data_IF_480637408073
#
_entry.id   IF_480637408073
#
_cell.length_a   1.000
_cell.length_b   1.000
_cell.length_c   1.000
_cell.angle_alpha   90.00
_cell.angle_beta   90.00
_cell.angle_gamma   90.00
#
_symmetry.space_group_name_H-M   'P 1'
#
loop_
_entity.id
_entity.type
_entity.pdbx_description
1 polymer ?
#
# COMPACT_ATOMS: atom_id res chain seq x y z
N UNK A 1 38.34 -2.20 17.67
CA UNK A 1 38.70 -3.13 16.62
C UNK A 1 37.19 -3.11 15.93
N UNK A 2 37.22 -3.33 14.50
CA UNK A 2 36.63 -2.98 13.47
C UNK A 2 35.89 -4.50 12.74
N UNK A 3 34.66 -4.73 13.10
CA UNK A 3 34.05 -5.75 11.60
C UNK A 3 32.87 -5.70 11.69
N UNK A 4 32.16 -4.61 10.92
CA UNK A 4 31.47 -4.92 10.00
C UNK A 4 30.25 -5.86 9.80
N UNK A 5 29.22 -5.00 9.61
CA UNK A 5 27.78 -6.22 9.34
C UNK A 5 28.24 -5.82 7.91
N UNK A 6 27.82 -7.43 7.42
CA UNK A 6 27.89 -7.63 6.51
C UNK A 6 26.39 -8.70 5.95
N UNK A 7 25.47 -8.36 6.58
CA UNK A 7 23.94 -8.33 5.69
C UNK A 7 23.10 -7.29 6.00
N UNK A 8 23.14 -5.96 5.58
CA UNK A 8 21.65 -5.41 5.11
C UNK A 8 22.11 -4.48 3.88
N UNK A 9 22.61 -5.14 2.47
CA UNK A 9 23.01 -3.79 1.55
C UNK A 9 22.31 -4.91 0.07
N UNK A 10 21.53 -5.80 -0.03
CA UNK A 10 20.76 -6.01 -1.20
C UNK A 10 19.34 -5.60 -1.46
N UNK A 11 18.83 -5.41 -0.10
CA UNK A 11 17.59 -4.32 -0.46
C UNK A 11 17.36 -3.18 -0.86
N UNK A 12 18.18 -2.35 -0.66
CA UNK A 12 18.04 -0.87 -1.45
C UNK A 12 18.58 -0.62 -2.95
N UNK A 13 19.23 -1.75 -3.83
CA UNK A 13 19.11 -1.93 -4.87
C UNK A 13 17.87 -2.06 -6.40
N UNK A 14 17.01 -2.36 -5.65
CA UNK A 14 15.91 -2.11 -6.04
C UNK A 14 14.55 -1.02 -6.46
N UNK A 15 14.85 -0.09 -5.68
CA UNK A 15 13.77 0.97 -6.26
C UNK A 15 15.19 1.87 -7.30
N UNK A 16 16.45 1.79 -7.78
CA UNK A 16 16.80 2.55 -8.19
C UNK A 16 16.48 2.97 -10.01
N UNK A 17 16.15 1.77 -10.64
CA UNK A 17 15.95 1.63 -11.68
C UNK A 17 14.81 2.16 -12.27
N UNK A 18 14.01 2.70 -11.84
CA UNK A 18 12.38 2.99 -12.74
C UNK A 18 12.06 4.79 -13.09
N UNK A 19 12.82 5.44 -13.46
CA UNK A 19 12.99 6.50 -13.71
C UNK A 19 13.84 7.37 -14.85
N UNK A 20 13.73 6.15 -15.80
CA UNK A 20 13.92 6.59 -17.07
C UNK A 20 12.25 5.60 -18.10
N UNK A 21 11.52 6.80 -18.34
CA UNK A 21 10.81 6.64 -19.55
C UNK A 21 9.72 7.79 -19.23
N UNK A 22 10.54 8.93 -19.36
CA UNK A 22 9.04 10.28 -19.66
C UNK A 22 9.10 10.56 -21.04
N UNK A 23 7.21 10.77 -21.45
CA UNK A 23 7.23 10.43 -23.19
C UNK A 23 6.39 12.10 -23.17
N UNK A 24 7.62 12.74 -24.35
CA UNK A 24 6.94 13.93 -24.40
C UNK A 24 5.30 14.39 -24.93
N UNK A 25 4.67 15.35 -24.83
CA UNK A 25 3.14 15.78 -25.38
C UNK A 25 3.54 17.31 -25.91
N UNK A 26 2.65 17.39 -26.75
CA UNK A 26 3.25 18.18 -27.14
C UNK A 26 2.78 19.97 -27.44
N UNK A 27 2.33 20.53 -25.91
CA UNK A 27 1.92 21.61 -25.85
C UNK A 27 2.63 22.67 -24.50
N UNK A 28 3.76 22.85 -25.25
CA UNK A 28 4.56 23.73 -24.26
C UNK A 28 3.61 25.11 -23.46
N UNK A 29 3.24 24.90 -22.18
CA UNK A 29 3.28 25.54 -21.22
C UNK A 29 3.53 25.27 -19.83
N UNK A 30 5.11 25.88 -19.17
CA UNK A 30 5.27 25.39 -18.17
C UNK A 30 4.30 25.73 -16.77
N UNK A 31 3.99 24.31 -16.36
CA UNK A 31 3.43 24.86 -15.27
C UNK A 31 4.25 24.86 -14.33
N UNK A 32 4.92 25.96 -13.36
CA UNK A 32 5.63 25.95 -12.78
C UNK A 32 5.45 25.20 -11.20
N UNK A 33 6.78 24.37 -11.38
CA UNK A 33 6.53 23.89 -10.04
C UNK A 33 7.42 24.84 -9.14
N UNK A 34 7.16 25.16 -7.87
CA UNK A 34 8.30 25.80 -6.51
C UNK A 34 9.00 24.48 -6.32
N UNK A 35 10.35 24.44 -7.48
CA UNK A 35 11.87 23.63 -6.57
C UNK A 35 11.77 24.28 -5.40
N UNK A 36 12.13 23.27 -4.70
CA UNK A 36 12.61 23.02 -3.01
C UNK A 36 12.02 22.12 -2.36
N UNK A 37 12.22 20.81 -2.24
CA UNK A 37 12.34 20.03 -1.24
C UNK A 37 13.74 18.93 -1.51
N UNK A 38 14.55 19.39 -0.35
CA UNK A 38 16.29 19.19 -0.48
C UNK A 38 15.58 17.36 -0.51
N UNK A 39 16.70 16.43 -1.48
CA UNK A 39 16.94 15.44 -1.02
C UNK A 39 17.58 14.68 0.40
N UNK A 40 17.02 14.25 1.05
CA UNK A 40 17.05 13.96 2.85
C UNK A 40 15.78 13.40 3.21
N UNK A 41 15.45 12.48 3.53
CA UNK A 41 14.81 11.66 4.67
C UNK A 41 15.38 11.73 5.89
N UNK A 42 14.81 12.79 6.85
CA UNK A 42 15.44 12.96 8.43
C UNK A 42 15.34 11.35 8.90
N UNK A 43 16.44 10.49 9.24
CA UNK A 43 16.52 9.38 10.43
C UNK A 43 15.85 10.06 11.62
N UNK A 44 14.74 9.73 11.63
CA UNK A 44 14.17 10.01 13.02
C UNK A 44 12.55 9.86 12.93
N UNK A 45 12.35 9.06 12.89
CA UNK A 45 11.19 8.17 13.51
C UNK A 45 11.21 7.35 14.64
N UNK A 46 10.86 7.79 16.01
CA UNK A 46 11.27 6.99 17.41
C UNK A 46 10.42 5.70 17.18
N UNK A 47 11.17 4.66 17.11
CA UNK A 47 10.70 2.96 17.30
C UNK A 47 9.66 3.43 18.29
N UNK A 48 8.32 2.82 18.03
CA UNK A 48 7.11 2.51 19.20
C UNK A 48 7.98 1.56 20.29
N UNK A 49 7.51 1.69 21.33
CA UNK A 49 7.72 1.50 22.48
C UNK A 49 7.90 -0.54 22.58
N UNK A 50 9.28 -0.78 22.49
CA UNK A 50 9.31 -2.68 22.84
C UNK A 50 8.78 -3.01 24.49
N UNK A 51 7.73 -3.59 25.09
CA UNK A 51 7.03 -4.05 25.98
C UNK A 51 7.64 -5.51 25.69
N UNK A 52 8.43 -5.53 27.72
CA UNK A 52 9.44 -6.54 28.37
C UNK A 52 8.93 -8.40 28.03
N UNK A 53 9.44 -9.17 28.13
CA UNK A 53 9.11 -10.46 28.89
C UNK A 53 10.33 -10.72 29.52
N UNK A 54 10.36 -11.59 30.41
CA UNK A 54 11.18 -12.21 30.91
C UNK A 54 11.80 -13.49 30.90
N UNK A 55 12.88 -13.61 30.65
CA UNK A 55 13.60 -14.52 31.68
C UNK A 55 13.75 -16.41 31.18
N UNK A 56 14.32 -17.04 30.70
CA UNK A 56 15.27 -18.13 30.85
C UNK A 56 15.16 -19.28 31.24
N UNK A 57 15.63 -20.22 30.80
CA UNK A 57 17.01 -20.95 30.86
C UNK A 57 16.91 -21.96 30.29
N UNK A 58 18.47 -22.18 29.37
CA UNK A 58 19.03 -23.10 29.20
C UNK A 58 19.20 -24.42 28.21
N UNK A 59 19.76 -24.73 27.70
CA UNK A 59 20.98 -26.39 27.43
C UNK A 59 22.33 -26.19 26.65
N UNK A 60 23.35 -26.08 26.86
CA UNK A 60 24.72 -26.59 26.02
C UNK A 60 24.26 -27.75 25.06
N UNK A 61 25.08 -27.42 23.80
CA UNK A 61 26.51 -28.49 23.57
C UNK A 61 27.06 -27.99 22.60
N UNK A 62 28.18 -27.54 22.44
CA UNK A 62 29.04 -28.05 21.13
C UNK A 62 29.51 -29.26 20.79
N UNK A 63 29.69 -29.20 19.74
CA UNK A 63 30.73 -29.94 18.57
C UNK A 63 30.95 -29.58 17.23
N UNK A 64 32.51 -29.22 17.40
CA UNK A 64 33.08 -29.16 16.13
C UNK A 64 33.41 -30.37 14.88
N UNK A 65 33.30 -30.14 14.03
CA UNK A 65 33.87 -31.19 12.95
C UNK A 65 34.50 -30.83 11.70
N UNK A 66 35.13 -30.60 10.78
CA UNK A 66 35.84 -30.25 9.66
C UNK A 66 35.83 -31.27 8.72
N UNK A 67 35.19 -31.02 7.48
CA UNK A 67 35.90 -31.89 6.29
C UNK A 67 36.02 -31.04 4.94
N UNK A 68 36.96 -31.36 3.76
CA UNK A 68 36.87 -30.76 2.83
C UNK A 68 35.96 -30.56 1.54
N UNK A 69 36.01 -29.51 0.79
CA UNK A 69 36.17 -29.34 -0.93
C UNK A 69 35.73 -30.79 -1.68
N UNK A 70 34.63 -30.14 -2.64
CA UNK A 70 35.10 -30.87 -3.94
C UNK A 70 34.22 -29.69 -4.73
N UNK A 71 35.06 -29.47 -6.07
CA UNK A 71 34.93 -28.90 -7.32
C UNK A 71 33.70 -29.37 -8.26
N UNK A 72 32.78 -28.23 -8.49
CA UNK A 72 32.05 -28.73 -9.86
C UNK A 72 31.43 -27.59 -10.41
N UNK A 73 32.51 -27.05 -11.25
CA UNK A 73 31.68 -26.07 -12.52
C UNK A 73 30.32 -26.56 -13.02
N UNK A 74 29.48 -25.57 -12.95
CA UNK A 74 28.49 -25.76 -13.53
C UNK A 74 27.90 -24.52 -14.45
N UNK A 75 27.94 -25.31 -15.95
CA UNK A 75 28.09 -24.22 -17.29
C UNK A 75 26.74 -23.23 -17.31
N UNK A 76 26.67 -22.04 -16.99
CA UNK A 76 25.86 -21.52 -17.44
C UNK A 76 24.71 -21.30 -18.98
N UNK A 77 23.44 -21.55 -18.76
CA UNK A 77 22.47 -21.79 -20.09
C UNK A 77 22.27 -20.64 -19.89
N UNK A 78 22.39 -19.81 -20.78
CA UNK A 78 21.96 -18.59 -21.29
C UNK A 78 20.63 -18.59 -21.69
N UNK A 79 19.30 -18.57 -20.63
CA UNK A 79 17.66 -18.08 -21.21
C UNK A 79 17.57 -17.31 -21.64
N UNK A 80 17.78 -16.88 -22.62
CA UNK A 80 16.97 -15.97 -23.70
C UNK A 80 15.73 -15.51 -22.63
N UNK A 81 15.50 -14.29 -22.68
CA UNK A 81 14.21 -13.99 -21.80
C UNK A 81 13.67 -13.22 -23.16
N UNK A 82 12.21 -13.44 -22.84
CA UNK A 82 11.38 -13.05 -23.98
C UNK A 82 11.50 -11.37 -23.71
N UNK A 83 10.75 -10.80 -24.72
CA UNK A 83 10.48 -8.96 -24.81
C UNK A 83 9.67 -9.08 -24.26
N UNK A 84 9.35 -8.62 -22.98
CA UNK A 84 8.61 -7.38 -22.49
C UNK A 84 7.77 -6.54 -23.38
N UNK A 85 6.35 -6.90 -23.81
CA UNK A 85 5.68 -6.19 -24.68
C UNK A 85 4.90 -5.14 -23.64
N UNK A 86 5.52 -3.98 -23.47
CA UNK A 86 5.16 -3.13 -22.67
C UNK A 86 3.79 -2.60 -23.68
N UNK A 87 2.72 -3.16 -23.50
CA UNK A 87 1.37 -2.62 -24.30
C UNK A 87 0.80 -1.12 -23.71
N UNK A 88 1.70 -0.25 -24.60
CA UNK A 88 1.07 1.40 -24.69
C UNK A 88 -0.34 1.31 -24.55
N UNK A 89 -1.50 1.12 -23.50
CA UNK A 89 -2.66 1.59 -23.31
C UNK A 89 -3.18 2.24 -24.14
N UNK A 90 -4.06 2.64 -25.49
CA UNK A 90 -4.82 3.31 -26.27
C UNK A 90 -5.60 4.12 -25.93
N UNK A 91 -6.42 3.88 -25.07
CA UNK A 91 -7.48 4.11 -23.70
C UNK A 91 -7.12 5.62 -23.05
N UNK A 92 -8.26 6.34 -23.31
CA UNK A 92 -8.59 7.81 -22.80
C UNK A 92 -8.48 7.27 -20.94
N UNK A 93 -7.25 8.47 -20.39
CA UNK A 93 -7.38 8.26 -19.39
C UNK A 93 -8.36 8.73 -18.06
N UNK A 94 -8.43 8.07 -17.07
CA UNK A 94 -10.12 8.19 -16.50
C UNK A 94 -9.88 10.14 -16.17
N UNK A 95 -11.06 10.39 -16.10
CA UNK A 95 -11.24 11.51 -15.74
C UNK A 95 -10.21 12.10 -13.96
N UNK A 96 -9.75 13.34 -14.23
CA UNK A 96 -9.57 13.66 -12.43
C UNK A 96 -10.22 13.57 -11.26
N UNK A 97 -9.82 13.61 -10.22
CA UNK A 97 -10.66 13.52 -9.41
C UNK A 97 -11.24 15.25 -9.48
N UNK A 98 -12.51 15.73 -8.67
CA UNK A 98 -13.26 16.69 -8.84
C UNK A 98 -14.63 16.78 -8.25
N UNK A 99 -14.88 17.41 -6.93
CA UNK A 99 -15.78 16.79 -6.07
C UNK A 99 -16.33 17.86 -5.56
N UNK A 100 -16.24 19.28 -5.59
CA UNK A 100 -16.93 20.61 -5.01
C UNK A 100 -16.94 20.89 -3.88
N UNK A 101 -16.39 19.63 -2.84
CA UNK A 101 -16.59 19.94 -1.79
C UNK A 101 -15.56 20.70 -1.56
N UNK A 102 -14.95 22.04 -0.75
CA UNK A 102 -13.62 22.68 -0.50
C UNK A 102 -12.93 22.35 0.68
N UNK A 103 -13.85 21.73 1.22
CA UNK A 103 -12.70 20.93 2.71
C UNK A 103 -11.74 20.04 2.12
N UNK A 104 -11.74 19.67 0.82
CA UNK A 104 -10.66 18.87 0.08
C UNK A 104 -10.25 18.89 -1.16
N UNK A 105 -9.11 20.00 -1.55
CA UNK A 105 -8.42 20.43 -2.82
C UNK A 105 -8.26 18.82 -3.73
N UNK A 106 -8.33 19.32 -5.33
CA UNK A 106 -8.32 18.49 -6.15
C UNK A 106 -6.79 18.01 -6.22
N UNK A 107 -5.46 18.90 -6.23
CA UNK A 107 -4.70 18.44 -5.88
C UNK A 107 -4.40 17.00 -4.73
N UNK A 108 -4.92 17.14 -3.53
CA UNK A 108 -5.02 15.97 -2.07
C UNK A 108 -5.74 15.21 -3.06
N UNK A 109 -6.85 15.21 -3.28
CA UNK A 109 -7.96 14.04 -4.09
C UNK A 109 -6.87 13.45 -5.06
N UNK A 110 -6.29 14.01 -6.02
CA UNK A 110 -4.98 13.23 -7.11
C UNK A 110 -4.33 12.05 -6.23
N UNK A 111 -3.78 12.97 -5.35
CA UNK A 111 -2.74 12.55 -4.64
C UNK A 111 -3.33 11.15 -3.56
N UNK A 112 -4.52 11.21 -2.91
CA UNK A 112 -4.88 9.73 -2.66
C UNK A 112 -5.51 8.97 -3.41
N UNK A 113 -5.74 9.31 -4.13
CA UNK A 113 -5.89 8.23 -5.49
C UNK A 113 -4.69 7.72 -6.27
N UNK A 114 -3.24 8.27 -6.17
CA UNK A 114 -2.44 7.79 -6.46
C UNK A 114 -2.00 6.92 -5.71
N UNK A 115 -1.63 7.58 -4.56
CA UNK A 115 -0.78 6.10 -3.91
C UNK A 115 -1.36 4.97 -3.39
N UNK A 116 -2.81 5.16 -3.45
CA UNK A 116 -3.81 3.79 -3.53
C UNK A 116 -3.51 2.83 -4.87
N UNK A 117 -3.60 3.60 -5.75
CA UNK A 117 -3.45 2.66 -6.68
C UNK A 117 -2.46 2.47 -6.79
N UNK A 118 -0.78 3.04 -6.72
CA UNK A 118 0.51 2.65 -6.50
C UNK A 118 0.45 1.35 -5.66
N UNK A 119 -0.19 1.55 -4.44
CA UNK A 119 -0.11 0.37 -3.43
C UNK A 119 -0.61 -1.05 -4.12
N UNK A 120 -1.68 -0.48 -4.75
CA UNK A 120 -2.15 -1.72 -5.09
C UNK A 120 -1.70 -2.18 -6.58
N UNK A 121 -1.63 -1.31 -7.02
CA UNK A 121 -0.15 -1.80 -8.33
C UNK A 121 1.43 -2.83 -8.11
N UNK A 122 1.71 -2.01 -7.16
CA UNK A 122 3.13 -3.04 -6.15
C UNK A 122 2.69 -4.15 -5.72
N UNK A 123 1.32 -4.38 -5.24
CA UNK A 123 0.91 -5.56 -4.40
C UNK A 123 0.44 -6.45 -5.85
N UNK A 124 -0.05 -5.77 -6.49
CA UNK A 124 -0.50 -6.80 -7.97
C UNK A 124 0.38 -7.93 -8.55
N UNK A 125 1.66 -6.89 -8.46
CA UNK A 125 3.11 -7.67 -8.99
C UNK A 125 3.20 -8.97 -8.65
N UNK A 126 3.32 -8.61 -6.87
CA UNK A 126 3.67 -9.41 -6.21
C UNK A 126 5.85 -9.56 -5.57
N UNK A 127 6.31 -8.84 -5.91
CA UNK A 127 7.32 -8.55 -5.94
C UNK A 127 8.03 -8.08 -4.84
N UNK A 128 7.60 -6.57 -4.20
CA UNK A 128 8.03 -5.91 -3.26
C UNK A 128 7.02 -5.71 -1.55
N UNK A 129 5.86 -6.08 -1.24
CA UNK A 129 5.26 -6.14 -0.48
C UNK A 129 5.48 -7.27 0.64
N UNK A 130 6.53 -7.04 1.44
CA UNK A 130 6.44 -7.79 2.46
C UNK A 130 5.27 -8.38 3.61
N UNK A 131 5.09 -9.33 4.07
CA UNK A 131 3.98 -9.66 5.03
C UNK A 131 4.68 -10.55 6.03
N UNK A 132 4.60 -9.71 7.11
CA UNK A 132 5.28 -10.50 8.55
C UNK A 132 4.78 -11.78 8.34
N UNK A 133 6.24 -12.64 9.31
CA UNK A 133 6.11 -14.12 8.96
C UNK A 133 5.65 -14.88 7.62
N UNK A 134 5.46 -14.46 6.93
CA UNK A 134 5.12 -15.20 5.19
C UNK A 134 5.84 -14.32 3.51
N UNK A 135 6.90 -13.84 4.18
CA UNK A 135 7.52 -13.60 2.84
C UNK A 135 7.15 -12.00 2.10
N UNK A 136 6.97 -12.37 0.67
CA UNK A 136 6.28 -11.42 -0.05
C UNK A 136 4.77 -11.63 -0.18
N UNK A 137 4.30 -11.03 -0.35
CA UNK A 137 2.75 -11.01 -0.83
C UNK A 137 2.89 -11.29 -2.14
N UNK A 138 2.38 -12.54 -2.53
CA UNK A 138 1.84 -13.35 -3.73
C UNK A 138 1.11 -12.15 -5.08
N UNK A 139 1.58 -12.83 -6.21
CA UNK A 139 0.94 -11.97 -7.66
C UNK A 139 -0.10 -11.75 -7.37
N UNK A 140 -1.20 -10.54 -7.71
CA UNK A 140 -2.52 -11.12 -7.83
C UNK A 140 -2.93 -10.94 -9.21
N UNK A 141 -3.99 -12.10 -9.71
CA UNK A 141 -4.33 -11.88 -11.17
C UNK A 141 -5.67 -11.46 -11.43
N UNK A 142 -6.30 -10.68 -10.90
CA UNK A 142 -7.00 -9.44 -10.74
C UNK A 142 -6.54 -9.01 -9.67
N UNK A 143 -6.66 -7.38 -10.01
CA UNK A 143 -7.27 -5.87 -9.04
C UNK A 143 -7.18 -5.28 -9.71
N UNK A 144 -8.58 -4.03 -9.31
CA UNK A 144 -9.44 -3.57 -9.99
C UNK A 144 -8.66 -2.07 -9.72
N UNK A 145 -8.33 -0.80 -10.54
CA UNK A 145 -7.90 -0.03 -10.75
C UNK A 145 -8.80 1.19 -9.95
N UNK A 146 -8.57 1.56 -9.02
CA UNK A 146 -9.50 2.69 -8.27
C UNK A 146 -10.01 3.85 -9.06
N UNK A 147 -11.07 4.15 -9.47
CA UNK A 147 -11.61 5.45 -9.61
C UNK A 147 -11.67 6.91 -7.84
N UNK A 148 -11.71 8.08 -8.26
CA UNK A 148 -12.22 8.85 -7.13
C UNK A 148 -13.63 9.04 -7.28
N UNK A 149 -14.46 8.98 -5.92
CA UNK A 149 -16.01 8.94 -6.09
C UNK A 149 -15.73 9.89 -4.72
N UNK A 150 -16.56 11.07 -5.77
CA UNK A 150 -17.43 12.08 -4.34
C UNK A 150 -18.35 11.76 -3.51
N UNK A 151 -18.94 10.40 -4.06
CA UNK A 151 -20.22 10.12 -2.57
C UNK A 151 -19.52 9.19 -1.91
N UNK A 152 -18.32 8.70 -2.03
CA UNK A 152 -17.44 8.12 -1.14
C UNK A 152 -16.65 9.71 -0.41
N UNK A 153 -16.67 10.29 -0.66
CA UNK A 153 -15.88 11.68 -0.29
C UNK A 153 -16.95 12.09 0.61
N UNK A 154 -18.17 12.09 0.11
CA UNK A 154 -19.21 12.76 1.37
C UNK A 154 -19.79 12.23 2.13
N UNK A 155 -19.36 10.91 2.19
CA UNK A 155 -19.70 9.87 3.71
C UNK A 155 -18.63 10.19 4.60
N UNK A 156 -17.20 10.13 4.06
CA UNK A 156 -15.93 10.23 4.39
C UNK A 156 -15.98 11.55 5.74
N UNK A 157 -16.32 12.83 4.43
CA UNK A 157 -16.49 14.06 5.15
C UNK A 157 -17.68 14.13 6.43
N UNK A 158 -18.50 13.27 6.21
CA UNK A 158 -19.47 13.15 7.37
C UNK A 158 -18.78 12.18 8.64
N UNK A 159 -18.43 11.18 8.38
CA UNK A 159 -17.64 10.71 9.81
C UNK A 159 -16.49 11.58 9.93
N UNK A 160 -15.67 12.79 9.26
CA UNK A 160 -14.74 13.46 10.00
C UNK A 160 -15.58 15.07 11.31
N UNK A 161 -16.44 15.25 10.24
CA UNK A 161 -17.12 16.70 10.66
C UNK A 161 -17.35 16.72 12.05
N UNK A 162 -17.54 15.33 12.83
CA UNK A 162 -18.01 15.48 14.55
C UNK A 162 -16.98 15.04 15.08
N UNK A 163 -15.44 14.70 14.75
CA UNK A 163 -14.54 14.33 15.44
C UNK A 163 -14.30 13.41 16.30
N UNK A 164 -14.97 12.44 15.88
CA UNK A 164 -15.06 11.17 17.00
C UNK A 164 -13.83 10.62 16.42
N UNK A 165 -13.10 9.88 17.55
CA UNK A 165 -12.67 8.93 17.46
C UNK A 165 -12.63 7.60 16.95
N UNK A 166 -13.75 7.26 16.69
CA UNK A 166 -14.06 5.87 16.52
C UNK A 166 -14.73 5.48 14.81
N UNK A 167 -14.84 5.15 14.61
CA UNK A 167 -15.49 4.55 13.19
C UNK A 167 -17.03 4.61 13.08
N UNK A 168 -17.55 5.14 11.94
CA UNK A 168 -19.07 5.25 11.94
C UNK A 168 -20.10 3.62 11.87
N UNK A 169 -20.97 3.66 12.41
CA UNK A 169 -21.95 2.84 12.48
C UNK A 169 -21.97 2.15 10.82
N UNK A 170 -22.25 0.37 10.53
CA UNK A 170 -22.20 0.36 8.95
C UNK A 170 -23.26 0.73 8.38
N UNK A 171 -24.74 1.51 8.98
CA UNK A 171 -25.37 1.70 8.67
C UNK A 171 -25.66 3.21 8.44
N UNK A 172 -24.87 3.80 9.07
CA UNK A 172 -24.14 5.14 8.09
C UNK A 172 -23.09 5.65 7.22
N UNK A 173 -22.90 4.56 6.60
CA UNK A 173 -21.51 4.22 5.71
C UNK A 173 -21.76 3.99 4.11
N UNK A 174 -23.37 4.21 3.69
CA UNK A 174 -23.78 3.81 2.83
C UNK A 174 -23.59 3.12 1.48
N UNK A 175 -23.45 1.84 2.71
CA UNK A 175 -22.79 0.55 1.46
C UNK A 175 -21.49 0.90 1.79
N UNK A 176 -20.78 1.63 2.23
CA UNK A 176 -19.21 1.93 2.19
C UNK A 176 -18.35 0.82 3.35
N UNK A 177 -17.43 0.72 3.22
CA UNK A 177 -16.38 0.23 4.08
C UNK A 177 -15.40 1.25 4.57
N UNK A 178 -15.29 2.10 6.03
CA UNK A 178 -14.32 2.72 6.74
C UNK A 178 -13.10 2.88 6.89
N UNK A 179 -11.66 3.12 6.19
CA UNK A 179 -10.38 3.34 7.56
C UNK A 179 -10.68 4.54 8.09
N UNK A 180 -10.96 4.66 9.77
CA UNK A 180 -10.77 5.62 9.92
C UNK A 180 -9.45 6.15 10.86
N UNK A 181 -8.06 6.91 11.30
CA UNK A 181 -7.05 7.39 11.54
C UNK A 181 -7.09 8.65 12.25
N UNK A 182 -6.66 8.63 13.31
CA UNK A 182 -6.47 9.81 14.23
C UNK A 182 -5.17 10.01 14.52
N UNK A 183 -4.62 11.57 13.99
CA UNK A 183 -3.31 11.24 13.99
C UNK A 183 -3.23 13.07 15.40
N UNK A 184 -2.47 12.14 15.99
CA UNK A 184 -2.34 13.53 17.01
C UNK A 184 -1.10 14.44 17.00
N UNK A 185 -1.54 14.85 15.84
CA UNK A 185 -0.46 16.04 15.60
C UNK A 185 -1.55 17.29 14.71
N UNK A 186 -1.68 18.22 15.97
CA UNK A 186 -2.46 19.26 15.10
C UNK A 186 -1.78 20.34 14.00
N UNK A 187 -0.76 20.20 14.76
CA UNK A 187 0.16 21.61 13.53
C UNK A 187 0.72 20.82 11.73
N UNK A 188 0.45 19.29 11.75
CA UNK A 188 0.49 19.06 10.49
C UNK A 188 -0.34 19.55 9.18
N UNK A 189 -0.16 19.59 8.07
CA UNK A 189 -0.58 20.13 7.39
C UNK A 189 -2.09 18.61 6.78
N UNK A 190 -3.40 19.12 6.24
CA UNK A 190 -4.07 18.02 5.87
C UNK A 190 -3.50 17.02 4.71
N UNK A 191 -2.69 17.36 3.88
CA UNK A 191 -2.20 16.61 3.31
C UNK A 191 -1.52 15.59 3.92
N UNK A 192 -0.12 16.39 5.34
CA UNK A 192 0.41 15.01 5.63
C UNK A 192 -0.59 14.53 6.63
N UNK A 193 -1.33 15.00 7.32
CA UNK A 193 -2.31 13.77 7.89
C UNK A 193 -2.84 12.57 7.38
N UNK A 194 -3.18 13.39 6.00
CA UNK A 194 -4.07 12.26 4.80
C UNK A 194 -2.61 10.93 4.18
N UNK A 195 -1.73 11.74 4.52
CA UNK A 195 -1.14 10.90 3.41
C UNK A 195 -0.09 10.09 4.65
N UNK A 196 0.04 10.56 5.67
CA UNK A 196 0.48 9.76 7.18
C UNK A 196 -0.68 8.45 7.12
N UNK A 197 -1.96 8.64 7.24
CA UNK A 197 -2.84 7.47 7.49
C UNK A 197 -2.87 6.86 6.57
N UNK A 198 -2.93 6.61 5.05
CA UNK A 198 -2.97 6.07 4.10
C UNK A 198 -1.19 5.11 4.06
N UNK A 199 -0.18 5.36 4.32
CA UNK A 199 0.96 4.62 4.46
C UNK A 199 0.57 3.99 6.20
N UNK A 200 0.02 4.81 6.60
CA UNK A 200 -0.22 3.95 8.10
C UNK A 200 -1.06 2.68 7.70
N UNK A 201 -2.12 2.68 7.46
CA UNK A 201 -3.12 1.80 7.02
C UNK A 201 -2.26 1.04 6.11
N UNK A 202 -1.44 0.90 5.09
CA UNK A 202 -0.92 0.28 4.03
C UNK A 202 0.31 -0.74 4.54
N UNK A 203 1.22 0.10 5.62
CA UNK A 203 1.76 -0.94 6.51
C UNK A 203 1.49 -1.59 7.55
N UNK A 204 0.45 -2.05 7.64
CA UNK A 204 -0.08 -3.17 8.42
C UNK A 204 -0.04 -4.53 7.78
N UNK A 205 -0.32 -4.93 6.59
CA UNK A 205 0.59 -5.90 6.00
C UNK A 205 2.15 -6.33 6.10
N UNK A 206 3.10 -5.73 6.07
CA UNK A 206 4.46 -5.62 6.62
C UNK A 206 4.49 -5.78 8.43
N UNK A 207 3.57 -5.03 8.61
CA UNK A 207 3.89 -4.90 10.64
C UNK A 207 3.30 -6.80 11.41
N UNK A 208 2.29 -6.97 10.48
CA UNK A 208 1.20 -7.98 10.94
C UNK A 208 1.72 -9.27 10.21
N UNK A 209 1.66 -8.64 8.75
CA UNK A 209 1.36 -10.08 7.69
C UNK A 209 -0.33 -10.55 7.78
N UNK A 210 -0.40 -11.64 6.47
CA UNK A 210 -1.34 -12.58 6.30
C UNK A 210 -0.53 -13.86 5.78
N UNK A 211 -1.77 -14.63 6.16
CA UNK A 211 -0.95 -16.33 5.08
C UNK A 211 -0.97 -15.76 3.14
N UNK A 212 -0.32 -16.57 2.93
CA UNK A 212 -0.08 -16.13 1.51
C UNK A 212 -1.08 -16.73 0.68
N UNK A 213 -2.16 -17.26 0.73
CA UNK A 213 -3.34 -17.68 0.00
C UNK A 213 -4.39 -16.32 -0.49
N UNK A 214 -3.82 -15.17 0.70
CA UNK A 214 -4.60 -13.77 0.79
C UNK A 214 -6.07 -13.85 1.19
N UNK A 215 -6.39 -15.09 2.01
CA UNK A 215 -7.90 -15.43 2.24
C UNK A 215 -7.74 -14.52 3.85
N UNK A 216 -8.90 -13.91 3.24
CA UNK A 216 -9.60 -13.23 4.85
C UNK A 216 -10.16 -13.73 6.07
N UNK A 217 -9.34 -14.64 6.96
CA UNK A 217 -10.09 -15.60 7.86
C UNK A 217 -10.70 -14.58 9.10
N UNK A 218 -11.55 -15.42 9.42
CA UNK A 218 -12.27 -15.09 10.80
C UNK A 218 -11.06 -14.71 12.20
N UNK A 219 -9.96 -15.01 11.92
CA UNK A 219 -8.47 -14.82 12.94
C UNK A 219 -8.24 -13.57 12.56
N UNK A 220 -8.22 -13.25 11.00
CA UNK A 220 -7.44 -12.01 10.90
C UNK A 220 -8.53 -10.75 11.30
N UNK A 221 -9.59 -10.86 11.42
CA UNK A 221 -10.74 -9.91 11.59
C UNK A 221 -10.58 -9.86 13.23
N UNK A 222 -10.66 -11.07 14.06
CA UNK A 222 -10.33 -10.36 15.17
C UNK A 222 -8.91 -10.31 16.11
N UNK A 223 -8.04 -10.14 15.24
CA UNK A 223 -6.73 -9.53 15.75
C UNK A 223 -6.29 -8.82 16.73
N UNK A 224 -6.98 -8.10 17.39
CA UNK A 224 -7.20 -6.65 17.80
C UNK A 224 -6.18 -5.69 17.31
N UNK A 225 -5.27 -5.08 18.40
CA UNK A 225 -4.73 -3.98 17.79
C UNK A 225 -3.71 -4.50 16.69
N UNK A 226 -2.83 -5.62 16.57
CA UNK A 226 -2.11 -6.21 15.84
C UNK A 226 -2.83 -6.50 14.31
N UNK A 227 -3.89 -5.54 13.88
CA UNK A 227 -4.59 -6.31 12.83
C UNK A 227 -4.40 -5.80 11.68
N UNK A 228 -4.62 -6.63 10.17
CA UNK A 228 -4.64 -5.79 8.74
C UNK A 228 -5.58 -5.56 8.27
N UNK A 229 -6.39 -5.14 9.38
CA UNK A 229 -8.08 -4.68 8.81
C UNK A 229 -8.26 -3.42 7.79
N UNK A 230 -7.39 -2.44 7.82
CA UNK A 230 -7.54 -1.18 7.09
C UNK A 230 -6.40 -1.33 5.79
N UNK A 231 -5.26 -2.01 6.05
CA UNK A 231 -5.07 -2.40 4.72
C UNK A 231 -6.02 -3.66 3.65
N UNK A 232 -6.71 -4.62 4.74
CA UNK A 232 -7.61 -5.30 3.77
C UNK A 232 -8.43 -4.63 3.07
N UNK A 233 -9.00 -3.34 3.44
CA UNK A 233 -10.14 -2.42 2.59
C UNK A 233 -9.10 -1.85 1.60
N UNK A 234 -7.92 -1.50 2.07
CA UNK A 234 -7.48 -0.81 0.64
C UNK A 234 -7.26 -1.50 -0.30
N UNK A 235 -6.77 -2.66 0.00
CA UNK A 235 -5.99 -4.03 -0.90
C UNK A 235 -7.36 -5.25 -1.59
N UNK A 236 -8.46 -4.79 -1.15
CA UNK A 236 -8.91 -5.87 -1.68
C UNK A 236 -9.67 -5.44 -3.40
N UNK A 237 -9.51 -6.74 -3.84
CA UNK A 237 -9.29 -6.83 -5.25
C UNK A 237 -10.69 -6.09 -5.84
N UNK A 238 -11.88 -6.30 -5.51
CA UNK A 238 -12.73 -6.17 -6.02
C UNK A 238 -13.67 -3.85 -5.87
N UNK A 239 -12.68 -3.65 -4.61
CA UNK A 239 -12.92 -2.35 -4.38
C UNK A 239 -12.52 -1.37 -5.46
N UNK A 240 -13.40 -0.53 -6.29
CA UNK A 240 -13.20 0.38 -7.38
C UNK A 240 -13.69 1.15 -7.24
N UNK A 241 -13.63 1.83 -5.93
CA UNK A 241 -14.10 3.62 -6.10
C UNK A 241 -13.52 4.04 -4.26
N UNK A 242 -12.74 4.70 -4.47
CA UNK A 242 -12.20 5.42 -3.17
C UNK A 242 -12.84 6.74 -3.12
N UNK A 243 -13.22 7.44 -1.81
CA UNK A 243 -13.50 8.78 -1.58
C UNK A 243 -12.69 9.08 0.01
N UNK A 244 -12.00 10.16 0.39
CA UNK A 244 -11.65 10.20 1.60
C UNK A 244 -11.78 11.81 2.03
N UNK A 245 -11.90 12.35 3.62
CA UNK A 245 -11.87 13.31 3.79
C UNK A 245 -11.31 13.67 5.70
N UNK A 246 -10.16 14.48 5.73
CA UNK A 246 -9.79 14.79 6.86
C UNK A 246 -10.22 16.53 7.22
N UNK A 247 -9.96 15.83 8.84
CA UNK A 247 -11.33 17.54 9.42
C UNK A 247 -9.77 17.35 10.64
N UNK A 248 -9.41 18.91 11.02
CA UNK A 248 -8.64 19.26 12.10
C UNK A 248 -9.69 19.76 13.48
N UNK A 249 -9.44 19.03 14.34
CA UNK A 249 -10.17 18.69 15.12
C UNK A 249 -9.53 19.57 16.58
N UNK A 250 -8.87 20.55 16.04
CA UNK A 250 -7.71 21.21 17.42
C UNK A 250 -7.05 20.37 17.98
N UNK A 251 -6.58 19.45 18.49
CA UNK A 251 -5.87 18.67 19.29
C UNK A 251 -5.52 17.74 18.38
N UNK A 252 -5.96 17.23 17.55
CA UNK A 252 -5.89 15.86 16.39
C UNK A 252 -6.48 16.35 15.04
N UNK A 253 -6.38 15.48 14.00
CA UNK A 253 -6.34 15.31 12.77
C UNK A 253 -7.44 13.84 12.67
N UNK A 254 -8.33 14.54 12.22
CA UNK A 254 -9.21 13.32 12.26
C UNK A 254 -9.51 12.64 10.24
N UNK A 255 -8.79 11.16 10.01
CA UNK A 255 -9.04 11.47 8.50
C UNK A 255 -9.51 10.17 8.42
N UNK A 256 -10.59 10.07 7.54
CA UNK A 256 -11.53 8.47 6.70
C UNK A 256 -11.00 8.84 5.61
N UNK A 257 -11.36 7.22 5.48
CA UNK A 257 -11.97 6.73 3.54
C UNK A 257 -12.47 5.88 3.19
N UNK A 258 -13.42 5.67 2.53
CA UNK A 258 -14.79 5.15 2.27
C UNK A 258 -14.57 4.38 0.93
N UNK A 259 -14.48 3.04 1.13
CA UNK A 259 -14.31 2.38 0.41
C UNK A 259 -15.62 1.10 -0.66
N UNK A 260 -16.01 1.66 -1.81
CA UNK A 260 -17.01 0.93 -2.65
C UNK A 260 -17.02 0.14 -3.89
N UNK A 261 -16.86 -1.66 -3.98
CA UNK A 261 -17.43 -2.32 -2.95
C UNK A 261 -16.57 -2.51 -1.58
N UNK A 262 -17.09 -2.23 -0.02
CA UNK A 262 -15.98 -1.79 1.04
C UNK A 262 -14.72 -3.11 1.13
N UNK A 263 -15.07 -4.03 0.76
CA UNK A 263 -14.06 -5.32 1.09
C UNK A 263 -14.13 -5.69 2.60
N UNK A 264 -12.76 -6.49 2.62
CA UNK A 264 -12.95 -7.19 4.44
C UNK A 264 -13.75 -7.85 4.73
N UNK A 265 -14.48 -8.83 3.95
CA UNK A 265 -15.57 -9.63 4.12
C UNK A 265 -14.73 -11.19 5.06
N UNK A 266 -14.94 -11.27 5.65
CA UNK A 266 -14.22 -12.96 6.24
C UNK A 266 -14.89 -14.14 5.56
N UNK A 267 -14.02 -14.82 5.56
CA UNK A 267 -13.65 -16.08 4.30
C UNK A 267 -13.87 -15.45 2.83
N UNK A 268 -13.34 -14.65 2.64
CA UNK A 268 -13.15 -13.62 1.32
C UNK A 268 -11.53 -13.62 1.05
N UNK A 269 -11.08 -13.89 -0.37
CA UNK A 269 -9.77 -13.63 -0.56
C UNK A 269 -9.89 -11.90 -0.86
N UNK A 270 -9.04 -11.38 0.07
CA UNK A 270 -8.13 -9.78 -0.56
C UNK A 270 -7.83 -10.16 -1.66
N UNK A 271 -7.60 -10.95 -2.14
CA UNK A 271 -7.29 -11.24 -4.14
C UNK A 271 -6.71 -12.36 -4.05
N UNK A 272 -7.30 -13.11 -5.06
CA UNK A 272 -6.80 -14.14 -5.94
C UNK A 272 -5.09 -14.19 -6.53
N UNK A 273 -4.76 -15.47 -5.88
CA UNK A 273 -3.39 -15.16 -6.29
C UNK A 273 -3.10 -15.59 -7.93
N UNK A 274 -2.12 -15.49 -8.47
CA UNK A 274 -2.47 -15.88 -9.94
C UNK A 274 -0.85 -15.36 -10.87
N UNK A 275 -0.96 -15.43 -12.02
CA UNK A 275 -0.31 -14.93 -12.87
C UNK A 275 -0.78 -13.43 -13.23
N UNK A 276 -0.26 -12.50 -13.16
CA UNK A 276 -0.06 -10.90 -13.01
C UNK A 276 -1.52 -10.72 -14.27
N UNK A 277 -2.28 -10.14 -14.35
CA UNK A 277 -3.39 -9.35 -15.04
C UNK A 277 -3.87 -10.72 -15.64
N UNK A 278 -4.10 -12.23 -15.44
CA UNK A 278 -4.68 -13.46 -15.87
C UNK A 278 -6.06 -13.52 -15.62
N UNK A 279 -6.47 -12.75 -14.71
CA UNK A 279 -8.05 -12.14 -14.31
C UNK A 279 -8.54 -10.86 -14.75
N UNK A 280 -7.71 -9.97 -15.43
CA UNK A 280 -8.30 -8.99 -16.09
C UNK A 280 -9.07 -9.37 -17.28
N UNK A 281 -10.41 -8.47 -17.86
CA UNK A 281 -10.70 -8.79 -19.31
C UNK A 281 -9.88 -8.07 -20.06
N UNK A 282 -9.84 -8.89 -21.66
CA UNK A 282 -9.01 -8.81 -22.41
C UNK A 282 -8.86 -7.52 -22.43
N UNK A 283 -7.02 -6.90 -22.59
CA UNK A 283 -6.56 -5.49 -23.06
C UNK A 283 -7.00 -4.41 -22.00
N UNK A 284 -7.59 -4.92 -20.51
CA UNK A 284 -8.08 -3.98 -19.43
C UNK A 284 -7.24 -3.82 -18.34
N UNK A 285 -5.32 -5.18 -18.48
CA UNK A 285 -4.69 -4.35 -17.35
C UNK A 285 -3.78 -3.46 -17.95
N UNK A 286 -3.53 -2.23 -17.22
CA UNK A 286 -2.38 -0.97 -16.97
C UNK A 286 -1.25 -1.57 -16.95
N UNK A 287 -0.03 -0.53 -16.76
CA UNK A 287 1.21 -0.72 -16.53
C UNK A 287 1.32 -0.68 -15.03
N UNK A 288 0.47 -0.41 -14.04
CA UNK A 288 0.60 -0.77 -13.01
C UNK A 288 0.00 -2.15 -12.76
N UNK A 289 -0.15 -2.89 -13.51
CA UNK A 289 -1.04 -4.33 -13.22
C UNK A 289 -2.29 -4.37 -12.94
N UNK A 290 -2.73 -2.77 -12.91
CA UNK A 290 -5.00 -2.55 -12.23
C UNK A 290 -5.32 -3.10 -13.29
N UNK A 291 -6.80 -3.51 -13.28
CA UNK A 291 -7.45 -4.12 -14.32
C UNK A 291 -8.53 -2.77 -14.54
N UNK A 292 -8.88 -2.44 -15.76
CA UNK A 292 -9.67 -1.49 -16.04
C UNK A 292 -10.81 -1.88 -15.56
N UNK A 293 -12.15 -1.25 -15.46
CA UNK A 293 -13.45 -1.93 -15.26
C UNK A 293 -14.74 -0.64 -15.43
#
# INVERSE_FOLDING_TARGET
>A
MRAIKFVSLIVFALFAALQAQQQDDPLGNPVGYPDGYPAGYPDGYPNPPQENQPGNPGVDASTSSSVASSDSTAAAAETTAAPVVTTVSTRKPWPKPNCGNPNLNNGLRNAILHHHNEFRGGLARGQTQTSHGWGIAPPARLMYRLKYDCNAESYAQQAVNTCRRTELPARALGGHKQNLFIFNNPYASQQQAVLYAIATWWSQLARFGMRSNMMFYQSEFKRGASNVLNWAKMAWWNTKRVGCAAKNCGSFYAVSCMYNPGGAIVNQYVYQVGAVCSGCPSGQCDGQALCRW
#
